data_IF_938315489579
#
_entry.id   IF_938315489579
#
_cell.length_a   1.000
_cell.length_b   1.000
_cell.length_c   1.000
_cell.angle_alpha   90.00
_cell.angle_beta   90.00
_cell.angle_gamma   90.00
#
_symmetry.space_group_name_H-M   'P 1'
#
loop_
_entity.id
_entity.type
_entity.pdbx_description
1 polymer ?
#
# COMPACT_ATOMS: atom_id res chain seq x y z
N UNK A 1 57.29 16.53 -25.91
CA UNK A 1 56.14 16.64 -26.86
C UNK A 1 55.33 15.48 -27.16
N UNK A 2 54.49 14.84 -26.71
CA UNK A 2 53.68 13.47 -27.11
C UNK A 2 52.30 14.24 -27.28
N UNK A 3 51.72 13.52 -27.93
CA UNK A 3 50.60 13.83 -28.59
C UNK A 3 49.71 12.40 -28.65
N UNK A 4 48.04 12.57 -28.50
CA UNK A 4 46.88 11.81 -28.96
C UNK A 4 46.55 11.03 -27.71
N UNK A 5 45.29 11.47 -27.29
CA UNK A 5 44.07 11.93 -27.55
C UNK A 5 43.73 10.38 -27.85
N UNK A 6 42.92 9.41 -27.66
CA UNK A 6 41.97 8.30 -27.59
C UNK A 6 40.18 8.56 -28.13
N UNK A 7 40.26 8.99 -28.90
CA UNK A 7 39.04 9.28 -29.52
C UNK A 7 38.41 7.77 -30.30
N UNK A 8 37.49 7.27 -29.76
CA UNK A 8 37.23 5.24 -30.53
C UNK A 8 35.66 4.91 -30.12
N UNK A 9 35.28 5.73 -29.84
CA UNK A 9 34.21 4.95 -31.24
C UNK A 9 33.11 3.59 -30.37
N UNK A 10 31.92 4.32 -30.19
CA UNK A 10 30.68 2.79 -29.28
C UNK A 10 29.73 3.47 -30.77
N UNK A 11 29.52 3.10 -31.64
CA UNK A 11 28.68 2.56 -32.32
C UNK A 11 27.79 1.35 -32.67
N UNK A 12 26.65 1.38 -32.48
CA UNK A 12 25.83 0.51 -33.07
C UNK A 12 25.19 -0.29 -31.94
N UNK A 13 23.99 0.30 -31.50
CA UNK A 13 22.82 -0.40 -31.17
C UNK A 13 21.61 0.55 -30.92
N UNK A 14 20.88 1.07 -31.97
CA UNK A 14 19.53 1.64 -32.50
C UNK A 14 18.83 0.82 -33.18
N UNK A 15 18.34 -0.23 -33.24
CA UNK A 15 16.98 -0.36 -33.66
C UNK A 15 16.44 -2.04 -33.54
N UNK A 16 15.48 -1.98 -32.53
CA UNK A 16 14.25 -3.36 -32.95
C UNK A 16 13.48 -2.89 -32.30
N UNK A 17 12.98 -1.56 -32.81
CA UNK A 17 11.08 -1.50 -32.74
C UNK A 17 10.62 -2.20 -33.79
N UNK A 18 10.30 -3.33 -33.64
CA UNK A 18 8.94 -4.00 -34.43
C UNK A 18 7.89 -4.74 -33.70
N UNK A 19 6.69 -4.06 -33.52
CA UNK A 19 5.24 -4.69 -34.20
C UNK A 19 4.87 -5.61 -32.41
N UNK A 20 4.14 -4.60 -31.79
CA UNK A 20 3.17 -5.56 -30.73
C UNK A 20 2.02 -5.02 -31.45
N UNK A 21 1.49 -6.34 -32.09
CA UNK A 21 0.30 -6.54 -32.68
C UNK A 21 -1.07 -6.45 -31.16
N UNK A 22 -1.89 -5.70 -30.96
CA UNK A 22 -2.89 -6.37 -30.11
C UNK A 22 -4.12 -7.22 -30.64
N UNK A 23 -4.27 -8.04 -30.38
CA UNK A 23 -5.44 -9.30 -30.56
C UNK A 23 -6.86 -8.73 -30.78
N UNK A 24 -7.25 -7.65 -31.31
CA UNK A 24 -8.81 -7.79 -31.37
C UNK A 24 -9.72 -8.58 -31.69
N UNK A 25 -10.27 -9.18 -30.47
CA UNK A 25 -11.39 -10.18 -30.27
C UNK A 25 -10.64 -11.73 -29.67
N UNK A 26 -10.64 -11.46 -28.46
CA UNK A 26 -10.53 -13.25 -27.90
C UNK A 26 -12.06 -13.13 -27.18
N UNK A 27 -12.40 -14.08 -28.16
CA UNK A 27 -13.85 -14.58 -27.67
C UNK A 27 -13.57 -15.50 -26.42
N UNK A 28 -14.14 -14.94 -25.03
CA UNK A 28 -13.88 -16.31 -23.99
C UNK A 28 -15.29 -17.12 -23.87
N UNK A 29 -14.54 -17.93 -24.45
CA UNK A 29 -15.68 -19.60 -24.24
C UNK A 29 -16.36 -19.76 -22.91
N UNK A 30 -17.36 -19.61 -22.68
CA UNK A 30 -18.23 -20.01 -21.25
C UNK A 30 -17.95 -21.03 -21.53
N UNK A 31 -17.52 -21.95 -20.62
CA UNK A 31 -17.35 -22.97 -19.60
C UNK A 31 -18.95 -23.14 -19.34
N UNK A 32 -20.14 -23.99 -19.78
CA UNK A 32 -21.22 -24.55 -18.96
C UNK A 32 -21.08 -25.49 -17.68
N UNK A 33 -21.44 -24.63 -16.66
CA UNK A 33 -21.32 -25.37 -15.10
C UNK A 33 -22.65 -26.65 -15.70
N UNK A 34 -22.99 -27.76 -15.72
CA UNK A 34 -24.01 -28.57 -15.67
C UNK A 34 -25.02 -28.53 -14.45
N UNK A 35 -26.14 -28.01 -14.11
CA UNK A 35 -27.11 -28.42 -13.02
C UNK A 35 -27.37 -29.21 -12.76
N UNK A 36 -26.47 -29.50 -11.20
CA UNK A 36 -27.12 -30.94 -10.49
C UNK A 36 -28.54 -30.37 -9.98
N UNK A 37 -29.66 -31.48 -10.84
CA UNK A 37 -31.10 -31.94 -10.33
C UNK A 37 -30.79 -31.88 -8.96
N UNK A 38 -31.23 -31.22 -7.87
CA UNK A 38 -31.90 -32.05 -6.34
C UNK A 38 -33.16 -31.96 -6.79
N UNK A 39 -33.71 -33.12 -6.22
CA UNK A 39 -35.20 -33.78 -6.16
C UNK A 39 -35.81 -33.18 -4.82
N UNK A 40 -36.53 -31.92 -5.40
CA UNK A 40 -37.30 -31.73 -4.15
C UNK A 40 -38.46 -32.67 -4.03
N UNK A 41 -38.72 -33.31 -2.34
CA UNK A 41 -39.18 -34.15 -1.42
C UNK A 41 -39.56 -32.81 -0.52
N UNK A 42 -41.01 -32.89 -0.55
CA UNK A 42 -41.35 -31.88 0.42
C UNK A 42 -41.66 -32.92 1.99
N UNK A 43 -40.91 -32.40 3.16
CA UNK A 43 -42.00 -32.59 4.28
C UNK A 43 -41.81 -31.53 5.04
N UNK A 44 -42.56 -30.77 5.30
CA UNK A 44 -42.99 -29.28 6.23
C UNK A 44 -42.15 -29.74 7.52
N UNK A 45 -41.37 -28.72 8.05
CA UNK A 45 -41.69 -28.38 9.79
C UNK A 45 -41.79 -26.89 9.64
N UNK A 46 -42.54 -26.79 10.32
CA UNK A 46 -42.91 -25.36 10.77
C UNK A 46 -41.84 -24.77 11.85
N UNK A 47 -41.32 -23.33 11.38
CA UNK A 47 -40.59 -22.93 12.47
C UNK A 47 -40.72 -21.19 12.43
N UNK A 48 -41.39 -20.37 13.80
CA UNK A 48 -41.69 -19.48 14.24
C UNK A 48 -40.82 -18.30 13.42
N UNK A 49 -40.86 -17.33 13.33
CA UNK A 49 -40.50 -16.16 12.45
C UNK A 49 -40.58 -15.32 13.68
N UNK A 50 -38.83 -15.46 14.68
CA UNK A 50 -38.33 -14.81 15.26
C UNK A 50 -38.22 -13.32 14.62
N UNK A 51 -38.47 -12.55 14.36
CA UNK A 51 -38.40 -11.18 14.28
C UNK A 51 -37.02 -10.42 14.62
N UNK A 52 -35.67 -11.11 14.41
CA UNK A 52 -34.37 -10.68 14.61
C UNK A 52 -34.50 -9.15 14.10
N UNK A 53 -34.84 -7.96 14.23
CA UNK A 53 -34.25 -6.84 13.81
C UNK A 53 -32.79 -6.74 13.24
N UNK A 54 -32.64 -6.55 12.31
CA UNK A 54 -30.83 -6.29 11.98
C UNK A 54 -31.04 -4.75 12.24
N UNK A 55 -29.97 -4.62 13.24
CA UNK A 55 -29.25 -3.19 13.77
C UNK A 55 -28.93 -2.59 12.71
N UNK A 56 -29.37 -1.58 11.85
CA UNK A 56 -29.53 -0.36 10.83
C UNK A 56 -27.91 -0.05 11.38
N UNK A 57 -27.54 -0.46 9.76
CA UNK A 57 -26.28 -0.10 9.64
C UNK A 57 -26.70 1.62 9.25
N UNK A 58 -26.14 2.57 9.96
CA UNK A 58 -26.25 4.09 9.88
C UNK A 58 -24.78 4.04 9.09
N UNK A 59 -24.86 5.14 8.27
CA UNK A 59 -24.26 5.50 7.09
C UNK A 59 -23.05 6.39 8.07
N UNK A 60 -21.58 6.02 8.70
CA UNK A 60 -20.94 6.30 9.56
C UNK A 60 -20.20 7.55 8.58
N UNK A 61 -21.00 9.12 9.21
CA UNK A 61 -20.70 10.28 8.57
C UNK A 61 -19.87 11.25 9.36
N UNK A 62 -18.61 11.34 8.49
CA UNK A 62 -17.93 12.74 9.14
C UNK A 62 -16.89 12.55 10.03
N UNK A 63 -15.70 12.15 10.40
CA UNK A 63 -14.74 12.10 11.45
C UNK A 63 -14.37 11.13 12.60
N UNK A 64 -14.20 9.94 12.02
CA UNK A 64 -13.57 9.04 12.77
C UNK A 64 -12.31 9.83 13.00
N UNK A 65 -11.41 10.46 13.21
CA UNK A 65 -10.36 11.45 13.47
C UNK A 65 -9.50 9.90 14.08
N UNK A 66 -8.75 9.66 13.20
CA UNK A 66 -7.49 8.76 13.55
C UNK A 66 -7.49 8.34 14.86
N UNK A 67 -7.81 7.44 15.28
CA UNK A 67 -7.41 6.88 16.76
C UNK A 67 -6.01 6.07 16.70
N UNK A 68 -4.76 6.30 17.44
CA UNK A 68 -3.93 5.41 17.38
C UNK A 68 -4.06 4.25 18.10
N UNK A 69 -3.73 2.90 18.09
CA UNK A 69 -4.06 2.26 19.27
C UNK A 69 -4.16 1.95 20.54
N UNK A 70 -5.15 1.28 20.73
CA UNK A 70 -5.88 1.23 22.25
C UNK A 70 -4.89 -0.07 22.77
N UNK A 71 -4.64 0.05 24.27
CA UNK A 71 -3.85 -1.43 24.34
C UNK A 71 -4.97 -2.61 24.70
N UNK A 72 -4.83 -3.33 25.12
CA UNK A 72 -4.61 -4.86 24.09
C UNK A 72 -6.02 -5.24 24.88
N UNK A 73 -7.57 -5.89 24.06
CA UNK A 73 -8.29 -6.90 25.10
C UNK A 73 -8.08 -8.12 23.62
N UNK A 74 -7.89 -9.47 24.20
CA UNK A 74 -7.21 -10.81 23.81
C UNK A 74 -7.24 -11.26 22.03
N UNK A 75 -5.95 -9.94 21.45
CA UNK A 75 -6.25 -10.44 19.97
C UNK A 75 -4.98 -10.03 19.79
N UNK A 76 -3.56 -10.24 20.75
CA UNK A 76 -2.36 -10.26 20.07
C UNK A 76 -1.26 -11.62 20.49
N UNK A 77 -0.48 -11.54 19.12
CA UNK A 77 0.09 -12.88 19.22
C UNK A 77 1.22 -12.63 19.93
N UNK A 78 2.07 -11.29 19.47
CA UNK A 78 3.39 -10.75 20.45
C UNK A 78 3.39 -9.70 21.55
N UNK A 79 3.74 -9.86 22.24
CA UNK A 79 3.48 -8.41 23.13
C UNK A 79 4.31 -7.23 22.76
N UNK A 80 3.24 -6.26 22.48
CA UNK A 80 3.71 -4.89 22.22
C UNK A 80 4.05 -4.68 20.55
N UNK A 81 3.81 -5.52 20.12
CA UNK A 81 4.09 -5.20 18.62
C UNK A 81 2.37 -6.15 17.67
N UNK A 82 2.13 -4.47 17.29
CA UNK A 82 0.37 -4.49 16.36
C UNK A 82 0.24 -5.79 15.46
N UNK A 83 -0.36 -6.68 15.38
CA UNK A 83 -1.13 -8.25 15.05
C UNK A 83 -1.05 -7.57 13.70
N UNK A 84 -1.26 -6.23 12.98
CA UNK A 84 -1.23 -6.03 11.63
C UNK A 84 0.47 -6.39 11.07
N UNK A 85 1.01 -6.27 11.64
CA UNK A 85 2.80 -7.08 11.18
C UNK A 85 2.84 -8.48 11.57
N UNK A 86 2.53 -9.08 10.78
CA UNK A 86 3.05 -10.45 10.02
C UNK A 86 4.36 -10.59 10.12
N UNK A 87 4.69 -11.91 10.03
CA UNK A 87 6.18 -12.43 10.22
C UNK A 87 6.49 -11.91 8.73
N UNK A 88 6.41 -11.51 7.53
CA UNK A 88 6.95 -11.51 5.87
C UNK A 88 7.59 -9.99 6.43
N UNK A 89 6.49 -9.15 6.81
CA UNK A 89 6.53 -7.28 7.19
C UNK A 89 7.22 -7.46 8.49
N UNK A 90 7.62 -7.80 9.87
CA UNK A 90 8.46 -7.56 10.57
C UNK A 90 10.20 -7.55 10.19
N UNK A 91 9.65 -9.26 9.60
CA UNK A 91 11.54 -9.51 8.81
C UNK A 91 12.18 -8.26 8.15
N UNK A 92 10.78 -7.53 7.16
CA UNK A 92 11.07 -6.78 6.26
C UNK A 92 11.83 -5.39 7.11
N UNK A 93 11.39 -4.44 8.05
CA UNK A 93 11.38 -3.75 8.59
C UNK A 93 12.41 -3.89 9.70
N UNK A 94 13.09 -4.61 9.81
CA UNK A 94 14.34 -5.56 11.02
C UNK A 94 15.57 -5.66 10.25
N UNK A 95 15.19 -6.07 8.87
CA UNK A 95 16.48 -6.06 8.22
C UNK A 95 17.15 -4.87 6.72
N UNK A 96 15.88 -3.59 7.24
CA UNK A 96 16.07 -2.77 6.31
C UNK A 96 16.98 -1.91 7.09
N UNK A 97 18.03 -1.11 6.65
CA UNK A 97 19.01 -0.03 6.85
C UNK A 97 18.59 0.89 7.37
N UNK A 98 19.09 2.00 7.34
CA UNK A 98 19.28 3.36 7.58
C UNK A 98 18.81 4.52 6.22
N UNK A 99 18.19 4.92 6.04
CA UNK A 99 18.30 5.49 4.91
C UNK A 99 17.18 4.69 3.88
N UNK A 100 16.98 3.69 4.11
CA UNK A 100 16.29 2.34 2.84
C UNK A 100 14.56 3.06 3.36
N UNK A 101 13.80 3.03 2.30
CA UNK A 101 12.71 3.27 1.88
C UNK A 101 11.56 1.90 2.03
N UNK A 102 10.67 2.07 2.21
CA UNK A 102 9.42 1.00 2.15
C UNK A 102 8.48 1.33 2.16
N UNK A 103 7.54 1.59 0.93
CA UNK A 103 6.16 2.07 0.66
C UNK A 103 4.90 1.24 1.07
N UNK A 104 3.76 2.04 1.25
CA UNK A 104 2.98 1.84 1.58
C UNK A 104 1.81 2.34 0.25
N UNK A 105 1.11 1.26 -0.22
CA UNK A 105 -0.23 2.00 -1.46
C UNK A 105 -0.94 1.29 -1.44
N UNK A 106 -1.66 1.76 -2.25
CA UNK A 106 -3.30 1.27 -2.69
C UNK A 106 -3.51 0.44 -3.53
N UNK A 107 -5.06 0.11 -3.19
CA UNK A 107 -5.24 -1.23 -4.32
C UNK A 107 -5.21 -1.02 -5.64
N UNK A 108 -4.90 0.05 -5.82
CA UNK A 108 -4.88 0.53 -7.87
C UNK A 108 -3.40 1.08 -8.43
N UNK A 109 -2.39 0.95 -6.71
CA UNK A 109 -0.78 0.99 -7.20
C UNK A 109 -0.43 -0.22 -8.40
N UNK A 110 0.15 0.20 -9.26
CA UNK A 110 0.70 -1.20 -10.07
C UNK A 110 1.86 -1.57 -9.63
N UNK A 111 1.62 -2.11 -8.13
CA UNK A 111 2.99 -2.77 -7.52
C UNK A 111 4.15 -4.26 -7.86
N UNK A 112 2.95 -5.30 -8.52
CA UNK A 112 3.87 -5.98 -9.39
C UNK A 112 4.87 -6.20 -10.16
N UNK A 113 4.68 -5.01 -10.64
CA UNK A 113 5.75 -4.40 -12.13
C UNK A 113 6.89 -3.55 -11.36
N UNK A 114 6.59 -2.79 -10.37
CA UNK A 114 7.36 -2.24 -9.63
C UNK A 114 8.73 -2.50 -9.18
N UNK A 115 8.90 -3.93 -8.83
CA UNK A 115 10.35 -4.66 -9.11
C UNK A 115 10.34 -4.86 -7.31
N UNK A 116 10.21 -4.54 -6.39
CA UNK A 116 10.40 -4.91 -4.99
C UNK A 116 9.91 -5.85 -4.64
N UNK A 117 10.01 -6.28 -3.04
CA UNK A 117 9.31 -7.54 -2.76
C UNK A 117 8.01 -6.94 -2.34
N UNK A 118 6.73 -7.87 -2.91
CA UNK A 118 5.45 -7.12 -2.39
C UNK A 118 5.30 -7.94 -1.66
N UNK A 119 4.80 -7.19 -0.70
CA UNK A 119 3.62 -7.60 0.76
C UNK A 119 2.23 -7.33 0.77
N UNK A 120 1.15 -8.30 1.02
CA UNK A 120 -0.24 -7.97 0.89
C UNK A 120 -0.65 -7.56 2.15
N UNK A 121 -1.82 -6.71 2.88
CA UNK A 121 -1.95 -6.11 3.90
C UNK A 121 -3.71 -6.03 3.24
N UNK A 122 -4.49 -6.85 2.36
CA UNK A 122 -5.08 -6.51 1.69
C UNK A 122 -6.70 -6.21 2.90
N UNK A 123 -7.14 -6.43 4.15
CA UNK A 123 -7.98 -6.32 5.05
C UNK A 123 -8.10 -5.25 6.07
N UNK A 124 -6.70 -4.37 5.47
CA UNK A 124 -6.38 -3.28 6.42
C UNK A 124 -6.17 -1.81 5.62
N UNK A 125 -6.80 -0.70 6.12
CA UNK A 125 -6.73 0.48 5.18
C UNK A 125 -5.15 0.92 5.41
N UNK A 126 -4.87 2.11 4.08
CA UNK A 126 -3.57 2.65 4.44
C UNK A 126 -2.70 2.94 5.61
N UNK A 127 -3.94 3.96 6.31
CA UNK A 127 -3.60 4.87 7.64
C UNK A 127 -3.18 3.77 8.60
N UNK A 128 -4.32 3.00 8.63
CA UNK A 128 -3.85 1.80 10.08
C UNK A 128 -2.36 0.49 9.45
N UNK A 129 -2.36 0.52 8.46
CA UNK A 129 -1.10 -0.04 8.22
C UNK A 129 0.11 0.75 8.69
N UNK A 130 -0.29 1.57 8.04
CA UNK A 130 1.48 2.99 8.45
C UNK A 130 1.28 3.23 9.89
N UNK A 131 0.47 3.62 10.69
CA UNK A 131 0.43 3.16 12.31
C UNK A 131 1.03 2.06 12.58
N UNK A 132 0.69 0.97 12.17
CA UNK A 132 1.50 -0.33 12.61
C UNK A 132 3.13 -0.35 12.49
N UNK A 133 3.49 -0.10 11.02
CA UNK A 133 4.72 -0.09 10.65
C UNK A 133 5.53 0.99 11.63
N UNK A 134 4.67 2.27 11.90
CA UNK A 134 5.61 3.60 12.42
C UNK A 134 6.10 3.07 14.49
N UNK A 135 4.86 2.61 15.06
CA UNK A 135 4.70 1.58 16.52
C UNK A 135 6.12 1.20 16.20
N UNK A 136 6.78 0.64 15.31
CA UNK A 136 8.43 -0.39 15.41
C UNK A 136 9.48 1.00 14.91
N UNK A 137 9.07 1.03 13.82
CA UNK A 137 10.09 1.51 12.66
C UNK A 137 10.47 3.02 13.03
N UNK A 138 11.58 3.32 13.14
CA UNK A 138 12.22 4.73 13.25
C UNK A 138 12.35 5.63 12.38
N UNK A 139 11.83 6.76 12.00
CA UNK A 139 12.12 7.68 10.98
C UNK A 139 13.22 8.20 10.99
N UNK A 140 13.64 8.51 9.59
CA UNK A 140 14.93 9.51 9.66
C UNK A 140 14.48 10.92 9.80
N UNK A 141 15.51 11.88 10.44
CA UNK A 141 15.04 13.43 10.60
C UNK A 141 15.49 14.20 9.21
N UNK A 142 16.17 13.66 8.23
CA UNK A 142 16.18 14.40 7.34
C UNK A 142 14.60 14.63 6.59
N UNK A 143 15.13 15.51 5.21
CA UNK A 143 13.62 15.18 4.73
C UNK A 143 13.61 14.32 3.55
N UNK A 144 12.15 14.70 3.04
CA UNK A 144 11.52 13.99 2.36
C UNK A 144 11.34 12.22 3.05
N UNK A 145 11.44 12.15 4.14
CA UNK A 145 11.07 10.93 4.88
C UNK A 145 9.80 10.24 5.20
N UNK A 146 9.28 10.98 5.24
CA UNK A 146 7.34 10.42 4.80
C UNK A 146 6.33 11.44 4.05
N UNK A 147 6.60 10.82 2.38
CA UNK A 147 6.20 11.37 1.40
C UNK A 147 5.16 10.60 0.99
N UNK A 148 3.90 11.54 0.42
CA UNK A 148 2.72 11.49 -0.20
C UNK A 148 3.19 11.65 -1.54
N UNK A 149 2.28 11.36 -2.62
CA UNK A 149 2.20 11.39 -4.17
C UNK A 149 1.35 12.63 -4.29
N UNK A 150 1.51 13.39 -4.91
CA UNK A 150 0.98 14.68 -5.54
C UNK A 150 -0.55 14.01 -6.40
N UNK A 151 -1.57 14.81 -6.10
CA UNK A 151 -2.67 14.62 -7.06
C UNK A 151 -2.13 15.34 -8.15
N UNK A 152 -2.38 14.89 -9.65
CA UNK A 152 -1.70 15.07 -10.50
C UNK A 152 -2.72 16.73 -11.03
N UNK A 153 -1.70 17.52 -11.61
CA UNK A 153 -2.18 19.06 -11.79
C UNK A 153 -1.94 19.50 -10.62
N UNK A 154 -2.40 19.06 -9.67
CA UNK A 154 -2.57 20.08 -8.33
C UNK A 154 -2.06 19.67 -7.52
N UNK A 155 -0.33 19.60 -7.13
CA UNK A 155 0.26 19.29 -6.17
C UNK A 155 0.76 20.00 -4.59
N UNK A 156 -0.88 21.28 -4.60
CA UNK A 156 -1.37 21.50 -3.48
C UNK A 156 -2.18 20.42 -2.89
N UNK A 157 -3.11 20.15 -3.44
CA UNK A 157 -4.24 19.46 -2.92
C UNK A 157 -4.08 18.19 -2.13
N UNK A 158 -4.85 18.04 -0.79
CA UNK A 158 -4.80 17.49 -0.30
C UNK A 158 -6.34 16.33 -0.27
N UNK A 159 -6.28 15.15 -0.60
CA UNK A 159 -7.18 14.32 -0.28
C UNK A 159 -7.75 13.93 1.13
N UNK A 160 -8.82 13.73 1.54
CA UNK A 160 -8.98 12.91 2.67
C UNK A 160 -8.21 11.73 3.01
N UNK A 161 -7.95 10.63 2.52
CA UNK A 161 -7.06 9.69 2.47
C UNK A 161 -5.60 10.45 3.14
N UNK A 162 -4.94 11.56 2.25
CA UNK A 162 -3.72 11.93 2.49
C UNK A 162 -3.79 12.77 4.07
N UNK A 163 -4.92 13.33 4.63
CA UNK A 163 -4.93 14.17 5.62
C UNK A 163 -5.02 13.23 6.71
N UNK A 164 -5.84 11.67 6.54
CA UNK A 164 -5.58 10.47 7.64
C UNK A 164 -4.08 9.90 7.93
N UNK A 165 -3.22 9.96 6.87
CA UNK A 165 -1.94 9.77 6.59
C UNK A 165 -1.05 10.90 7.34
N UNK A 166 -1.51 11.59 6.99
CA UNK A 166 -0.64 13.01 7.60
C UNK A 166 -0.71 13.05 9.71
N UNK A 167 -1.75 12.93 9.91
CA UNK A 167 -2.68 12.47 11.23
C UNK A 167 -1.36 10.91 11.53
N UNK A 168 -1.63 10.52 10.66
CA UNK A 168 -0.72 9.03 11.52
C UNK A 168 0.41 9.77 11.53
N UNK A 169 1.10 10.26 10.66
CA UNK A 169 2.67 10.90 10.91
C UNK A 169 2.98 11.66 11.81
N UNK A 170 2.11 12.40 12.37
CA UNK A 170 2.09 13.58 12.89
C UNK A 170 2.12 12.96 14.48
N UNK A 171 1.08 12.20 15.16
CA UNK A 171 1.53 11.08 16.63
C UNK A 171 2.35 10.29 16.10
N UNK A 172 3.42 10.04 15.53
CA UNK A 172 4.86 9.24 15.60
C UNK A 172 5.71 10.11 15.75
N UNK A 173 5.85 10.98 14.77
CA UNK A 173 7.08 11.69 14.51
C UNK A 173 6.16 13.48 13.91
N UNK A 174 5.86 14.45 15.50
CA UNK A 174 5.40 15.14 15.28
C UNK A 174 6.19 17.07 14.57
N UNK A 175 7.94 16.20 14.80
CA UNK A 175 8.78 17.09 14.05
C UNK A 175 8.43 17.19 12.76
N UNK A 176 8.29 15.98 12.55
CA UNK A 176 8.46 16.05 10.56
C UNK A 176 7.39 16.49 9.57
N UNK A 177 7.34 17.09 8.96
CA UNK A 177 6.67 17.23 7.86
C UNK A 177 6.52 16.02 7.07
N UNK A 178 4.91 16.10 6.59
CA UNK A 178 4.91 15.31 5.20
C UNK A 178 5.21 16.20 3.71
N UNK A 179 6.22 15.39 3.17
CA UNK A 179 6.91 16.34 1.77
C UNK A 179 5.53 15.87 0.79
N UNK A 180 5.36 16.06 -0.30
CA UNK A 180 5.15 15.21 -1.63
C UNK A 180 6.15 15.16 -2.87
N UNK A 181 5.75 14.17 -4.09
CA UNK A 181 6.71 13.74 -4.53
C UNK A 181 5.37 13.77 -6.21
N UNK A 182 6.09 14.35 -7.06
CA UNK A 182 4.73 13.98 -8.40
C UNK A 182 5.21 12.64 -8.34
N UNK A 183 3.74 12.18 -9.46
CA UNK A 183 4.05 10.74 -9.38
C UNK A 183 4.75 10.03 -10.22
N UNK A 184 5.65 10.69 -11.14
CA UNK A 184 6.90 10.14 -11.73
C UNK A 184 7.78 9.73 -10.91
N UNK A 185 8.31 10.68 -9.97
CA UNK A 185 9.24 10.51 -9.47
C UNK A 185 8.57 9.56 -7.96
N UNK A 186 7.52 9.82 -7.24
CA UNK A 186 7.21 8.78 -6.39
C UNK A 186 7.26 7.65 -6.82
N UNK A 187 6.92 7.19 -7.69
CA UNK A 187 6.94 5.32 -8.44
C UNK A 187 8.72 5.28 -8.60
N UNK A 188 9.34 6.19 -9.39
CA UNK A 188 10.76 5.89 -9.36
C UNK A 188 11.65 5.28 -8.01
N UNK A 189 10.85 6.67 -7.11
CA UNK A 189 11.62 6.06 -5.83
C UNK A 189 10.71 5.05 -4.97
N UNK A 190 9.23 4.45 -5.33
CA UNK A 190 9.07 3.32 -4.56
C UNK A 190 9.39 1.79 -5.24
N UNK A 191 9.69 2.00 -6.66
CA UNK A 191 10.48 1.19 -6.84
C UNK A 191 11.90 0.44 -6.79
N UNK A 192 12.11 1.58 -6.13
CA UNK A 192 14.05 1.38 -5.63
C UNK A 192 13.40 1.16 -3.97
N UNK A 193 12.66 1.41 -3.19
CA UNK A 193 12.01 0.54 -2.08
C UNK A 193 12.67 -0.49 -1.59
N UNK A 194 12.94 -1.22 -0.37
CA UNK A 194 13.46 -2.70 -0.02
C UNK A 194 11.95 -3.14 -0.01
N UNK A 195 10.48 -2.74 0.36
CA UNK A 195 9.56 -3.46 -0.13
C UNK A 195 8.10 -2.42 -0.35
N UNK A 196 7.20 -3.06 -1.19
CA UNK A 196 5.98 -2.31 -1.08
C UNK A 196 4.77 -3.00 -0.41
N UNK A 197 4.26 -2.27 0.45
CA UNK A 197 3.09 -2.83 1.14
C UNK A 197 1.55 -2.64 0.74
N UNK A 198 1.18 -3.20 -0.36
CA UNK A 198 -0.32 -2.79 -0.70
C UNK A 198 -1.47 -3.36 -0.07
N UNK A 199 -1.79 -2.48 0.99
CA UNK A 199 -3.24 -2.23 1.64
C UNK A 199 -4.57 -2.55 0.73
N UNK A 200 -5.50 -2.47 1.26
CA UNK A 200 -6.97 -2.96 1.11
C UNK A 200 -7.54 -1.03 0.57
N UNK A 201 -6.55 -0.08 1.20
CA UNK A 201 -7.48 1.27 0.69
C UNK A 201 -7.74 0.98 -0.32
N UNK A 202 -9.10 1.90 -0.72
CA UNK A 202 -10.05 1.90 -1.54
C UNK A 202 -9.63 3.09 -2.29
N UNK A 203 -9.22 4.31 -1.59
CA UNK A 203 -9.68 5.91 -1.51
C UNK A 203 -8.26 6.03 -2.53
N UNK A 204 -8.56 6.75 -4.15
CA UNK A 204 -7.31 7.39 -4.80
C UNK A 204 -6.06 7.96 -4.29
N UNK A 205 -4.76 7.91 -4.28
CA UNK A 205 -3.83 8.43 -4.23
C UNK A 205 -3.33 8.18 -2.83
N UNK A 206 -3.96 7.02 -2.18
CA UNK A 206 -3.29 6.41 -0.52
C UNK A 206 -2.37 5.99 -0.77
N UNK A 207 -1.32 6.65 -1.16
CA UNK A 207 0.09 6.06 -1.28
C UNK A 207 1.18 7.17 -0.16
N UNK A 208 1.70 6.22 -0.12
CA UNK A 208 3.24 6.89 1.18
C UNK A 208 4.30 6.08 1.11
N UNK A 209 5.85 6.71 1.44
CA UNK A 209 6.74 6.32 1.11
C UNK A 209 7.28 6.74 2.61
N UNK A 210 8.12 5.80 3.56
CA UNK A 210 8.53 6.05 4.55
C UNK A 210 10.01 5.34 4.88
N UNK A 211 11.12 6.31 4.99
CA UNK A 211 11.96 6.18 5.29
C UNK A 211 12.78 6.11 6.55
N UNK A 212 13.57 4.74 7.16
CA UNK A 212 14.14 4.37 8.63
C UNK A 212 14.85 4.85 8.40
N UNK A 213 14.71 5.24 9.90
CA UNK A 213 16.01 6.27 10.59
C UNK A 213 16.59 5.48 11.71
N UNK A 214 17.29 6.39 12.29
CA UNK A 214 18.27 5.79 13.78
C UNK A 214 17.80 5.58 14.60
N UNK A 215 18.06 4.74 15.68
CA UNK A 215 17.59 5.07 17.32
C UNK A 215 19.09 5.74 17.82
N UNK A 216 19.11 6.24 18.43
CA UNK A 216 19.41 6.88 19.60
C UNK A 216 20.26 6.15 20.60
N UNK A 217 21.60 6.41 20.46
CA UNK A 217 22.25 5.22 21.43
C UNK A 217 22.75 6.56 22.45
#
# INVERSE_FOLDING_TARGET
MGRSIAIAHFVQRKRNEANVRWPSEARIARAAVPAARIGGNALGIAHGRRDMERPAITPSTANDAFRPTQPLTGETMLKNIDPLLGPELLSVLRAMGHGEDIAIVDRNYPALSAGPQLIRQDAADGPRVMDAILSVLPLDKGAQTVTRMEVRDKPAEILPVMSDFISVAKVHAPHLEVDSLPPAEFKARASKAVAIVVTGETRVYGNMLLRKGTLPV
#
